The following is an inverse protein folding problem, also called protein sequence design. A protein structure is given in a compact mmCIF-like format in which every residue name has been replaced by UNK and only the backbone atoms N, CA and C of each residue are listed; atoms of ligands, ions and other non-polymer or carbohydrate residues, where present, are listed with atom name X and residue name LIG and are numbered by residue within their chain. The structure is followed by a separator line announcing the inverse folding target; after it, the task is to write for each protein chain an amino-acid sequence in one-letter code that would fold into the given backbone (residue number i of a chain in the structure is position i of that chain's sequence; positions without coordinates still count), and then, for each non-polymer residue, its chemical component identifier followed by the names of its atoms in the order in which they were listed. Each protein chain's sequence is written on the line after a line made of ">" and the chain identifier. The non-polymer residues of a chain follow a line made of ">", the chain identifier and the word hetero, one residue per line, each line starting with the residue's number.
data_IF_372049176048
#
_entry.id   IF_372049176048
#
_cell.length_a   1.000
_cell.length_b   1.000
_cell.length_c   1.000
_cell.angle_alpha   90.00
_cell.angle_beta   90.00
_cell.angle_gamma   90.00
#
_symmetry.space_group_name_H-M   'P 1'
#
loop_
_entity.id
_entity.type
_entity.pdbx_description
1 polymer ?
#
# COMPACT_ATOMS: atom_id res chain seq x y z
N UNK A 1 -77.22 0.85 21.78
CA UNK A 1 -76.08 0.27 23.01
C UNK A 1 -75.18 0.72 22.63
N UNK A 2 -74.65 1.67 23.55
CA UNK A 2 -72.90 2.23 23.19
C UNK A 2 -71.95 1.33 23.56
N UNK A 3 -71.36 0.83 22.48
CA UNK A 3 -69.89 -0.42 22.43
C UNK A 3 -68.44 0.33 22.30
N UNK A 4 -68.42 0.87 23.63
CA UNK A 4 -67.06 2.13 23.36
C UNK A 4 -65.93 1.10 23.94
N UNK A 5 -65.07 1.40 23.18
CA UNK A 5 -63.75 0.29 23.27
C UNK A 5 -63.22 0.70 24.68
N UNK A 6 -63.42 -0.40 24.77
CA UNK A 6 -62.70 -0.54 26.82
C UNK A 6 -61.37 0.13 27.09
N UNK A 7 -60.55 0.22 26.13
CA UNK A 7 -58.74 0.67 26.38
C UNK A 7 -58.64 1.92 25.41
N UNK A 8 -59.56 2.60 24.64
CA UNK A 8 -59.46 3.53 24.07
C UNK A 8 -60.92 4.82 24.27
N UNK A 9 -61.63 4.61 25.28
CA UNK A 9 -62.81 5.57 25.41
C UNK A 9 -62.66 5.71 26.92
N UNK A 10 -63.40 6.85 27.61
CA UNK A 10 -63.52 7.27 28.73
C UNK A 10 -64.69 6.51 29.54
N UNK A 11 -65.26 5.60 28.93
CA UNK A 11 -66.24 4.85 29.43
C UNK A 11 -66.96 4.12 27.91
N UNK A 12 -67.20 2.90 28.58
CA UNK A 12 -67.78 1.53 27.80
C UNK A 12 -69.39 1.95 27.05
N UNK A 13 -69.78 2.57 27.95
CA UNK A 13 -71.40 2.85 28.16
C UNK A 13 -71.84 4.04 27.62
N UNK A 14 -71.24 4.70 27.69
CA UNK A 14 -71.64 6.40 27.29
C UNK A 14 -71.64 6.77 26.29
N UNK A 15 -71.99 7.08 25.37
CA UNK A 15 -72.01 7.87 23.88
C UNK A 15 -73.19 8.80 23.41
N UNK A 16 -72.32 9.31 22.63
CA UNK A 16 -73.55 10.86 21.90
C UNK A 16 -74.81 10.26 21.77
N UNK A 17 -76.13 10.37 21.93
CA UNK A 17 -77.27 9.71 21.84
C UNK A 17 -77.79 9.81 20.68
N UNK A 18 -77.30 11.14 19.45
CA UNK A 18 -77.80 11.33 18.28
C UNK A 18 -76.88 11.13 17.28
N UNK A 19 -75.47 10.70 17.62
CA UNK A 19 -74.17 10.44 16.34
C UNK A 19 -73.78 9.19 17.30
N UNK A 20 -74.26 8.37 18.08
CA UNK A 20 -73.48 7.33 18.59
C UNK A 20 -71.82 7.68 19.06
N UNK A 21 -71.57 8.91 19.36
CA UNK A 21 -69.98 8.91 18.86
C UNK A 21 -69.55 8.51 20.25
N UNK A 22 -68.49 8.01 20.78
CA UNK A 22 -67.71 7.52 22.09
C UNK A 22 -67.21 8.48 22.98
N UNK A 23 -66.69 8.66 24.12
CA UNK A 23 -65.90 10.11 23.93
C UNK A 23 -64.47 9.18 24.50
N UNK A 24 -63.50 9.59 23.27
CA UNK A 24 -62.16 8.70 23.18
C UNK A 24 -60.80 9.63 24.38
N UNK A 25 -60.37 8.35 24.72
CA UNK A 25 -59.33 8.61 25.08
C UNK A 25 -57.94 9.45 24.16
N UNK A 26 -56.54 9.81 24.65
CA UNK A 26 -55.87 10.82 23.51
C UNK A 26 -54.99 9.62 23.14
N UNK A 27 -54.76 9.97 21.90
CA UNK A 27 -54.23 8.59 20.73
C UNK A 27 -55.68 7.58 20.14
N UNK A 28 -56.30 8.13 20.48
CA UNK A 28 -57.70 6.71 20.20
C UNK A 28 -58.98 7.66 18.76
N UNK A 29 -59.19 6.99 18.04
CA UNK A 29 -60.02 7.88 17.33
C UNK A 29 -61.30 6.90 16.87
N UNK A 30 -62.20 7.42 15.80
CA UNK A 30 -63.30 6.35 15.57
C UNK A 30 -64.28 6.28 16.35
N UNK A 31 -65.53 6.20 15.81
CA UNK A 31 -66.85 6.02 16.47
C UNK A 31 -66.64 5.19 17.70
N UNK A 32 -65.74 4.33 17.98
CA UNK A 32 -66.25 3.35 19.24
C UNK A 32 -64.84 3.84 19.98
N UNK A 33 -64.10 4.40 19.59
CA UNK A 33 -62.48 4.30 19.92
C UNK A 33 -61.55 3.31 19.87
N UNK A 34 -61.66 2.72 18.48
CA UNK A 34 -61.49 1.21 18.55
C UNK A 34 -59.91 1.67 17.40
N UNK A 35 -59.86 2.66 16.92
CA UNK A 35 -58.41 2.97 16.01
C UNK A 35 -57.47 4.09 16.65
N UNK A 36 -56.36 3.66 15.98
CA UNK A 36 -55.75 4.53 16.36
C UNK A 36 -55.52 6.35 16.10
N UNK A 37 -55.77 7.51 16.50
CA UNK A 37 -55.39 8.79 15.85
C UNK A 37 -54.52 9.03 14.93
N UNK A 38 -53.93 9.72 14.18
CA UNK A 38 -52.91 10.42 13.63
C UNK A 38 -51.88 10.82 14.70
N UNK A 39 -50.44 10.67 14.26
CA UNK A 39 -49.58 10.76 14.96
C UNK A 39 -49.39 9.26 16.12
N UNK A 40 -49.96 8.51 16.43
CA UNK A 40 -50.05 6.97 17.07
C UNK A 40 -50.55 5.87 15.95
N UNK A 41 -49.54 4.84 16.51
CA UNK A 41 -49.81 3.34 15.96
C UNK A 41 -50.27 2.27 17.38
N UNK A 42 -50.17 1.17 16.74
CA UNK A 42 -50.93 0.14 17.66
C UNK A 42 -49.97 -0.87 18.00
N UNK A 43 -49.88 -0.51 19.28
CA UNK A 43 -48.60 -1.91 19.81
C UNK A 43 -48.89 -3.05 19.69
N UNK A 44 -48.94 -4.01 19.21
CA UNK A 44 -49.19 -5.33 19.12
C UNK A 44 -48.90 -6.41 20.24
N UNK A 45 -47.95 -5.60 21.64
CA UNK A 45 -47.63 -6.32 22.84
C UNK A 45 -48.83 -6.14 23.74
N UNK A 46 -49.40 -4.79 23.83
CA UNK A 46 -50.07 -4.25 24.44
C UNK A 46 -51.56 -3.90 24.31
N UNK A 47 -51.78 -3.55 23.05
CA UNK A 47 -53.14 -3.91 22.20
C UNK A 47 -53.66 -2.07 22.87
N UNK A 48 -52.71 -1.34 23.08
CA UNK A 48 -52.64 0.32 23.13
C UNK A 48 -52.04 1.42 21.73
N UNK A 49 -53.19 2.38 21.57
CA UNK A 49 -52.52 3.04 20.37
C UNK A 49 -51.11 3.82 21.22
N UNK A 50 -50.08 3.96 20.99
CA UNK A 50 -48.51 4.67 21.19
C UNK A 50 -48.40 5.76 20.36
N UNK A 51 -47.76 6.91 21.11
CA UNK A 51 -47.78 8.11 20.12
C UNK A 51 -46.14 7.46 19.48
N UNK A 52 -46.12 8.74 17.95
CA UNK A 52 -45.32 8.08 16.87
C UNK A 52 -43.94 7.97 17.18
N UNK A 53 -44.08 9.28 18.10
CA UNK A 53 -42.53 10.07 18.33
C UNK A 53 -41.35 10.58 17.85
N UNK A 54 -41.85 10.83 16.47
CA UNK A 54 -40.73 11.04 15.14
C UNK A 54 -40.24 12.35 15.92
N UNK A 55 -38.75 12.46 15.32
CA UNK A 55 -38.22 13.42 16.07
C UNK A 55 -38.42 14.81 14.82
N UNK A 56 -38.98 15.99 14.88
CA UNK A 56 -39.30 16.73 14.19
C UNK A 56 -38.19 17.45 13.13
N UNK A 57 -37.08 17.49 13.07
CA UNK A 57 -35.79 18.17 12.53
C UNK A 57 -35.31 16.37 11.71
N UNK A 58 -35.31 15.43 12.06
CA UNK A 58 -34.88 14.48 11.31
C UNK A 58 -36.35 13.75 10.73
N UNK A 59 -37.39 13.58 10.45
CA UNK A 59 -38.50 13.37 10.41
C UNK A 59 -39.30 13.67 8.84
N UNK A 60 -39.82 13.61 8.31
CA UNK A 60 -40.59 14.18 7.08
C UNK A 60 -41.93 14.61 7.07
N UNK A 61 -42.32 13.75 8.54
CA UNK A 61 -44.24 14.06 9.18
C UNK A 61 -43.62 13.82 10.71
N UNK A 62 -45.04 13.99 11.36
CA UNK A 62 -45.45 13.34 12.53
C UNK A 62 -45.85 11.99 12.90
N UNK A 63 -46.16 11.07 11.42
CA UNK A 63 -46.75 9.68 11.39
C UNK A 63 -45.47 9.12 11.48
N UNK A 64 -46.11 7.86 11.47
CA UNK A 64 -45.60 6.22 11.54
C UNK A 64 -46.56 5.74 10.88
N UNK A 65 -45.83 4.37 10.49
CA UNK A 65 -46.31 3.42 9.50
C UNK A 65 -46.88 2.47 11.04
N UNK A 66 -47.50 1.80 10.44
CA UNK A 66 -48.09 0.13 11.64
C UNK A 66 -47.46 -0.43 12.52
N UNK A 67 -46.25 -0.43 12.36
CA UNK A 67 -44.66 -1.02 13.16
C UNK A 67 -44.60 0.47 14.38
N UNK A 68 -44.79 1.50 13.88
CA UNK A 68 -44.21 2.40 14.67
C UNK A 68 -43.20 3.34 13.90
N UNK A 69 -42.80 3.05 13.68
CA UNK A 69 -41.52 3.69 12.25
C UNK A 69 -41.86 4.86 11.49
N UNK A 70 -40.91 5.92 11.66
CA UNK A 70 -41.13 7.27 11.26
C UNK A 70 -40.46 7.38 9.74
N UNK A 71 -41.48 8.02 9.00
CA UNK A 71 -40.51 8.33 7.70
C UNK A 71 -39.15 9.47 7.60
N UNK A 72 -37.75 9.15 7.94
CA UNK A 72 -37.20 9.66 7.66
C UNK A 72 -36.53 10.79 6.39
N UNK A 73 -35.74 12.07 6.56
CA UNK A 73 -35.18 12.47 5.68
C UNK A 73 -33.93 12.09 5.75
N UNK A 74 -33.35 12.36 4.30
CA UNK A 74 -31.70 11.75 3.92
C UNK A 74 -31.04 12.12 5.07
N UNK A 75 -30.06 11.23 5.29
CA UNK A 75 -29.10 11.37 6.37
C UNK A 75 -29.31 10.95 7.73
N UNK A 76 -30.62 10.45 7.55
CA UNK A 76 -31.02 10.51 9.47
C UNK A 76 -31.83 9.12 9.40
N UNK A 77 -31.84 8.18 10.60
CA UNK A 77 -32.48 6.50 10.55
C UNK A 77 -32.78 6.50 11.63
N UNK A 78 -33.37 5.28 11.82
CA UNK A 78 -33.68 4.56 13.41
C UNK A 78 -35.32 4.31 13.39
N UNK A 79 -35.86 3.88 14.47
CA UNK A 79 -37.25 3.92 14.56
C UNK A 79 -38.36 5.22 14.54
N UNK A 80 -37.32 6.59 14.82
CA UNK A 80 -37.77 7.48 15.27
C UNK A 80 -37.69 8.62 14.26
N UNK A 81 -36.18 8.55 13.61
CA UNK A 81 -35.38 9.40 12.47
C UNK A 81 -34.76 10.34 13.98
N UNK A 82 -34.13 10.39 14.74
CA UNK A 82 -33.04 10.52 16.13
C UNK A 82 -31.71 10.31 15.68
N UNK A 83 -31.26 9.01 15.16
CA UNK A 83 -30.00 9.25 14.85
C UNK A 83 -29.44 9.29 12.82
N UNK A 84 -28.14 10.10 13.95
CA UNK A 84 -27.58 10.23 11.82
C UNK A 84 -27.58 8.63 11.10
N UNK A 85 -27.89 8.49 9.80
CA UNK A 85 -27.02 7.29 9.16
C UNK A 85 -25.84 7.15 8.92
N UNK A 86 -25.30 6.00 8.26
CA UNK A 86 -23.95 5.96 8.18
C UNK A 86 -23.63 6.83 6.84
N UNK A 87 -22.62 7.71 7.05
CA UNK A 87 -22.08 8.62 6.35
C UNK A 87 -22.52 10.56 6.27
N UNK A 88 -23.11 10.55 7.42
CA UNK A 88 -23.37 11.24 8.01
C UNK A 88 -23.14 11.77 9.41
N UNK A 89 -23.06 12.39 10.36
CA UNK A 89 -22.37 13.04 11.75
C UNK A 89 -23.89 14.23 12.32
N UNK A 90 -23.59 13.83 13.54
CA UNK A 90 -24.60 15.30 14.40
C UNK A 90 -24.14 16.88 14.38
N UNK A 91 -24.08 17.43 13.24
CA UNK A 91 -24.28 19.24 13.61
C UNK A 91 -25.13 19.90 14.53
N UNK A 92 -24.56 20.26 15.48
CA UNK A 92 -25.65 21.23 16.12
C UNK A 92 -26.66 20.73 17.02
N UNK A 93 -26.27 19.08 17.91
CA UNK A 93 -27.33 18.50 18.24
C UNK A 93 -28.80 17.56 17.22
N UNK A 94 -29.20 18.37 16.20
CA UNK A 94 -30.42 18.70 15.80
C UNK A 94 -30.66 18.07 14.44
N UNK A 95 -29.49 18.49 13.80
CA UNK A 95 -29.28 18.18 12.16
C UNK A 95 -28.22 17.00 12.15
N UNK A 96 -28.22 16.30 10.66
CA UNK A 96 -27.18 15.48 10.26
C UNK A 96 -26.44 16.12 9.23
N UNK A 97 -25.53 16.05 9.17
CA UNK A 97 -24.55 16.53 7.88
C UNK A 97 -24.11 14.95 7.25
N UNK A 98 -23.48 15.56 5.87
CA UNK A 98 -22.49 14.37 5.27
C UNK A 98 -21.10 14.36 5.59
N UNK A 99 -20.74 13.27 5.80
CA UNK A 99 -19.33 13.27 6.28
C UNK A 99 -18.06 13.64 5.21
N UNK A 100 -17.52 15.11 5.64
CA UNK A 100 -16.44 15.79 4.69
C UNK A 100 -15.29 15.18 5.05
N UNK A 101 -14.90 13.98 4.10
CA UNK A 101 -13.58 13.01 3.71
C UNK A 101 -12.53 13.48 3.00
N UNK A 102 -12.90 14.60 1.83
CA UNK A 102 -12.49 14.72 0.75
C UNK A 102 -12.14 13.84 -0.09
N UNK A 103 -13.20 12.54 -0.15
CA UNK A 103 -13.42 11.63 -1.04
C UNK A 103 -12.48 10.79 -0.73
N UNK A 104 -11.70 10.54 0.49
CA UNK A 104 -10.64 9.49 1.08
C UNK A 104 -11.27 9.04 1.97
N UNK A 105 -12.88 8.96 2.46
CA UNK A 105 -13.33 7.90 3.20
C UNK A 105 -15.30 8.60 3.01
N UNK A 106 -15.83 7.46 3.05
CA UNK A 106 -17.00 7.49 3.39
C UNK A 106 -17.85 7.33 5.08
N UNK A 107 -17.24 6.90 5.96
CA UNK A 107 -17.87 6.97 6.87
C UNK A 107 -16.87 8.16 8.06
N UNK A 108 -17.25 8.17 9.12
CA UNK A 108 -17.07 9.13 9.80
C UNK A 108 -17.68 8.97 11.47
N UNK A 109 -17.23 9.64 12.27
CA UNK A 109 -17.72 9.00 13.97
C UNK A 109 -19.06 9.87 14.05
N UNK A 110 -20.36 9.70 14.40
CA UNK A 110 -21.66 9.80 14.06
C UNK A 110 -21.70 11.41 14.98
N UNK A 111 -20.81 11.37 16.01
CA UNK A 111 -20.89 12.64 17.27
C UNK A 111 -19.95 13.90 16.89
N UNK A 112 -18.45 13.63 15.74
CA UNK A 112 -17.73 14.44 15.77
C UNK A 112 -17.38 14.86 14.28
N UNK A 113 -18.21 14.12 13.38
CA UNK A 113 -17.31 14.23 11.79
C UNK A 113 -16.04 13.91 11.57
N UNK A 114 -15.40 12.97 12.91
CA UNK A 114 -14.06 12.42 12.29
C UNK A 114 -13.86 11.50 11.51
N UNK A 115 -13.57 11.48 10.52
CA UNK A 115 -13.33 10.79 9.23
C UNK A 115 -12.63 9.36 10.01
N UNK A 116 -13.61 8.14 9.58
CA UNK A 116 -12.89 6.61 9.72
C UNK A 116 -12.41 6.14 8.75
N UNK A 117 -11.17 5.10 8.80
CA UNK A 117 -10.15 4.47 7.65
C UNK A 117 -10.02 5.23 6.67
N UNK A 118 -9.28 6.58 6.72
CA UNK A 118 -8.83 7.43 5.98
C UNK A 118 -8.05 6.40 4.80
N UNK A 119 -8.39 6.47 3.71
CA UNK A 119 -7.95 5.61 2.63
C UNK A 119 -6.76 6.22 1.92
N UNK A 120 -6.08 6.03 0.38
CA UNK A 120 -4.74 6.66 -0.78
C UNK A 120 -3.65 7.11 0.33
N UNK A 121 -3.81 6.73 1.50
CA UNK A 121 -2.22 7.42 1.93
C UNK A 121 -2.58 8.64 2.92
N UNK A 122 -3.83 9.42 3.30
CA UNK A 122 -4.00 10.21 3.85
C UNK A 122 -4.34 10.40 5.73
N UNK A 123 -4.61 10.87 5.85
CA UNK A 123 -4.61 11.35 7.69
C UNK A 123 -5.61 12.58 7.91
N UNK A 124 -5.18 12.78 9.32
CA UNK A 124 -6.31 14.14 9.73
C UNK A 124 -7.41 13.90 10.00
N UNK A 125 -8.38 14.82 10.31
CA UNK A 125 -9.53 14.46 11.12
C UNK A 125 -10.93 13.91 9.87
N UNK A 126 -10.48 15.23 8.91
CA UNK A 126 -10.93 15.13 7.43
C UNK A 126 -10.76 14.40 6.30
N UNK A 127 -8.96 13.40 6.89
CA UNK A 127 -8.16 12.81 5.47
C UNK A 127 -7.68 14.19 4.35
N UNK A 128 -7.73 15.29 5.49
CA UNK A 128 -7.03 16.64 4.55
C UNK A 128 -5.60 16.28 4.46
N UNK A 129 -4.43 15.46 5.09
CA UNK A 129 -2.95 15.46 5.31
C UNK A 129 -2.68 14.21 4.32
N UNK A 130 -1.71 14.40 4.25
CA UNK A 130 -0.42 12.81 3.60
C UNK A 130 -0.22 12.31 4.99
N UNK A 131 -0.29 11.09 5.05
CA UNK A 131 0.27 9.99 6.64
C UNK A 131 1.60 10.46 6.03
N UNK A 132 2.72 10.21 7.17
CA UNK A 132 4.06 9.98 7.52
C UNK A 132 4.87 9.30 6.17
N UNK A 133 6.15 10.10 5.50
CA UNK A 133 6.51 9.38 4.34
C UNK A 133 5.41 9.81 2.60
N UNK A 134 4.73 10.00 3.39
CA UNK A 134 3.94 10.40 1.91
C UNK A 134 3.91 12.01 1.66
N UNK A 135 3.96 12.25 0.86
CA UNK A 135 3.91 14.05 0.48
C UNK A 135 2.83 14.42 -0.57
N UNK A 136 1.42 15.45 -0.41
CA UNK A 136 1.22 16.05 -1.54
C UNK A 136 1.29 16.44 -2.68
N UNK A 137 0.91 15.30 -3.24
CA UNK A 137 1.22 15.91 -5.22
C UNK A 137 0.56 17.13 -5.53
N UNK A 138 0.99 17.85 -6.48
CA UNK A 138 0.01 18.55 -7.82
C UNK A 138 -0.87 17.80 -8.44
N UNK A 139 -0.44 17.03 -8.74
CA UNK A 139 -0.98 15.98 -10.04
C UNK A 139 -0.57 14.72 -9.81
N UNK A 140 -1.49 13.57 -10.24
CA UNK A 140 -2.52 13.88 -10.18
C UNK A 140 -3.54 14.87 -9.02
N UNK A 141 -4.27 15.52 -8.92
CA UNK A 141 -4.61 16.39 -7.89
C UNK A 141 -4.74 16.24 -6.90
N UNK A 142 -4.20 16.79 -5.73
CA UNK A 142 -3.74 16.30 -4.36
C UNK A 142 -3.44 14.95 -4.09
N UNK A 143 -3.40 13.89 -4.95
CA UNK A 143 -2.58 12.87 -4.13
C UNK A 143 -1.48 12.62 -3.34
N UNK A 144 -1.37 11.60 -2.66
CA UNK A 144 -0.18 11.34 -1.63
C UNK A 144 0.20 10.71 -2.37
N UNK A 145 1.70 10.89 -2.52
CA UNK A 145 2.66 9.98 -3.55
C UNK A 145 3.61 9.54 -1.76
N UNK A 146 4.31 8.76 -2.59
CA UNK A 146 5.73 8.13 -1.24
C UNK A 146 6.29 8.76 -1.21
N UNK A 147 7.30 9.12 -0.32
CA UNK A 147 8.64 10.15 -0.50
C UNK A 147 9.68 9.70 -1.30
N UNK A 148 10.13 9.84 -2.17
CA UNK A 148 11.50 9.47 -2.64
C UNK A 148 12.78 9.35 -2.20
N UNK A 149 12.68 8.95 -0.79
CA UNK A 149 13.42 9.24 -0.10
C UNK A 149 14.08 7.79 0.21
N UNK A 150 15.45 7.01 -0.08
CA UNK A 150 16.29 6.12 0.76
C UNK A 150 15.66 5.53 1.64
N UNK A 151 15.06 4.57 1.57
CA UNK A 151 14.43 3.23 2.96
C UNK A 151 16.08 3.36 4.09
N UNK A 152 17.22 3.25 3.59
CA UNK A 152 18.01 2.78 4.71
C UNK A 152 18.93 4.24 4.83
N UNK A 153 18.64 5.20 3.91
CA UNK A 153 19.66 6.20 4.33
C UNK A 153 19.31 7.96 4.67
N UNK A 154 17.84 8.05 5.23
CA UNK A 154 16.92 8.72 5.65
C UNK A 154 16.37 8.75 6.64
N UNK A 155 16.04 9.85 7.03
CA UNK A 155 14.59 9.73 7.81
C UNK A 155 12.73 9.31 7.12
N UNK A 156 12.93 9.42 6.00
CA UNK A 156 11.98 8.98 4.95
C UNK A 156 10.69 10.13 5.04
N UNK A 157 10.84 11.07 5.87
CA UNK A 157 10.05 12.29 5.66
C UNK A 157 10.39 13.50 4.27
N UNK A 158 9.71 14.13 3.48
CA UNK A 158 9.72 14.87 2.74
C UNK A 158 9.16 16.35 2.16
N UNK A 159 9.88 16.87 1.87
CA UNK A 159 8.64 18.70 1.43
C UNK A 159 8.84 18.87 0.33
N UNK A 160 8.25 19.64 -0.33
CA UNK A 160 7.86 20.23 -1.81
C UNK A 160 8.80 21.97 -0.85
N UNK A 161 10.29 22.39 -1.50
CA UNK A 161 10.47 23.82 -1.46
C UNK A 161 9.83 24.52 -2.20
N UNK A 162 9.61 26.02 -2.00
CA UNK A 162 9.17 26.70 -2.60
C UNK A 162 10.04 26.94 -4.18
N UNK A 163 9.47 27.13 -5.40
CA UNK A 163 10.18 26.77 -6.79
C UNK A 163 10.65 25.17 -7.08
N UNK A 164 10.65 24.20 -6.57
CA UNK A 164 10.78 23.26 -6.27
C UNK A 164 9.35 22.38 -6.83
N UNK A 165 9.33 21.17 -8.02
CA UNK A 165 8.62 20.89 -8.65
C UNK A 165 8.39 19.22 -8.14
N UNK A 166 9.45 19.00 -7.45
CA UNK A 166 9.96 17.33 -6.50
C UNK A 166 10.03 17.80 -4.64
N UNK A 167 9.77 16.59 -4.04
CA UNK A 167 9.97 16.74 -3.18
C UNK A 167 11.78 16.54 -2.57
N UNK A 168 11.81 16.91 -1.40
CA UNK A 168 13.37 16.70 -0.92
C UNK A 168 12.86 16.18 0.44
N UNK A 169 13.78 15.07 0.73
CA UNK A 169 13.85 14.61 1.91
C UNK A 169 14.42 15.14 3.05
N UNK A 170 13.71 15.15 4.49
CA UNK A 170 13.76 16.25 5.42
C UNK A 170 15.34 16.08 6.37
N UNK A 171 16.15 14.55 6.23
CA UNK A 171 16.68 14.39 6.54
C UNK A 171 17.50 12.97 6.32
N UNK A 172 19.02 13.34 5.69
CA UNK A 172 19.76 12.56 5.50
C UNK A 172 20.54 11.48 6.74
N UNK A 173 21.04 10.46 6.81
CA UNK A 173 21.49 9.66 7.22
C UNK A 173 23.20 9.92 7.44
N UNK A 174 24.37 10.25 8.61
CA UNK A 174 25.57 10.59 8.27
C UNK A 174 26.52 9.65 7.05
N UNK A 175 27.17 10.43 6.54
CA UNK A 175 27.52 10.34 5.18
C UNK A 175 26.61 9.84 3.58
N UNK A 176 25.40 10.02 3.86
CA UNK A 176 24.34 10.56 2.76
C UNK A 176 23.99 11.86 2.60
N UNK A 177 23.96 12.22 1.20
CA UNK A 177 23.30 13.89 0.82
C UNK A 177 22.51 13.67 -0.65
N UNK A 178 22.33 14.54 -0.70
CA UNK A 178 21.31 14.98 -2.57
C UNK A 178 19.86 14.80 -1.31
N UNK A 179 18.99 15.44 -2.57
CA UNK A 179 17.37 15.46 -2.82
C UNK A 179 16.47 14.45 -1.95
N UNK A 180 17.50 13.07 -2.38
CA UNK A 180 16.66 12.28 -1.82
C UNK A 180 17.25 11.03 -0.63
N UNK A 181 18.87 11.89 -0.07
CA UNK A 181 18.87 10.81 0.95
C UNK A 181 20.15 9.28 -0.32
N UNK A 182 20.56 9.39 -1.48
CA UNK A 182 20.69 8.52 -2.67
C UNK A 182 22.52 8.90 -2.51
N UNK A 183 22.91 9.77 -2.01
CA UNK A 183 24.46 10.16 -3.02
C UNK A 183 25.48 9.96 -1.52
N UNK A 184 26.54 9.62 -1.41
CA UNK A 184 27.80 9.57 -0.40
C UNK A 184 28.24 10.87 -0.73
N UNK A 185 27.70 11.81 0.93
CA UNK A 185 28.48 12.83 1.55
C UNK A 185 29.85 13.33 1.38
N UNK A 186 30.58 14.39 1.08
CA UNK A 186 32.14 14.21 1.18
C UNK A 186 32.76 13.69 2.01
N UNK A 187 34.19 12.91 1.76
CA UNK A 187 33.95 12.10 3.29
C UNK A 187 33.98 10.75 3.10
N UNK A 188 32.90 9.97 2.14
CA UNK A 188 32.57 9.03 1.69
C UNK A 188 32.46 8.50 0.52
N UNK A 189 32.85 7.32 0.74
CA UNK A 189 32.57 6.80 -1.30
C UNK A 189 31.51 6.03 -1.09
N UNK A 190 30.76 5.06 -2.55
CA UNK A 190 29.81 3.96 -2.78
C UNK A 190 30.33 3.08 -2.85
N UNK A 191 30.35 1.77 -1.86
CA UNK A 191 30.46 0.61 -1.81
C UNK A 191 29.61 -0.63 -1.55
N UNK A 192 29.19 -0.66 -3.23
CA UNK A 192 27.57 -1.34 -3.28
C UNK A 192 26.49 -0.69 -2.72
N UNK A 193 26.40 0.15 -3.02
CA UNK A 193 25.22 1.29 -2.53
C UNK A 193 25.32 1.59 -1.08
N UNK A 194 26.11 1.41 -0.16
CA UNK A 194 26.21 2.20 0.97
C UNK A 194 27.59 3.15 1.06
N UNK A 195 27.10 4.20 1.67
CA UNK A 195 27.93 5.28 1.85
C UNK A 195 29.04 4.71 3.04
N UNK A 196 30.42 4.69 2.86
CA UNK A 196 31.44 4.14 3.79
C UNK A 196 32.63 5.02 4.11
N UNK A 197 33.13 5.65 4.77
CA UNK A 197 33.82 6.45 5.73
C UNK A 197 35.20 6.64 4.61
N UNK A 198 35.64 7.51 4.08
CA UNK A 198 37.18 7.53 3.29
C UNK A 198 37.84 7.43 4.79
N UNK A 199 39.14 6.18 4.56
CA UNK A 199 39.98 6.45 5.72
C UNK A 199 41.25 6.77 4.94
N UNK A 200 42.25 8.27 5.42
CA UNK A 200 42.79 8.94 4.54
C UNK A 200 44.08 8.75 5.90
N UNK A 201 44.38 7.93 7.32
CA UNK A 201 45.24 8.48 8.07
C UNK A 201 45.39 9.31 8.84
N UNK A 202 44.32 10.30 8.51
CA UNK A 202 44.39 12.13 8.88
C UNK A 202 45.52 13.37 8.19
N UNK A 203 45.96 11.93 7.07
CA UNK A 203 46.26 12.70 6.07
C UNK A 203 46.06 14.01 4.75
N UNK A 204 44.78 13.75 5.11
CA UNK A 204 43.81 14.92 4.66
C UNK A 204 43.13 15.84 5.33
N UNK A 205 42.96 17.27 4.67
CA UNK A 205 42.45 17.89 5.26
C UNK A 205 41.20 18.14 4.66
N UNK A 206 40.25 18.28 5.13
CA UNK A 206 38.72 18.38 4.35
C UNK A 206 38.39 19.78 4.04
N UNK A 207 38.91 20.96 4.70
CA UNK A 207 38.86 22.27 4.77
C UNK A 207 39.80 23.04 3.52
N UNK A 208 40.59 22.21 2.98
CA UNK A 208 41.55 22.12 1.69
C UNK A 208 41.04 21.42 0.68
N UNK A 209 40.86 20.27 1.11
CA UNK A 209 40.29 19.85 -0.77
C UNK A 209 38.89 19.55 -0.25
N UNK A 210 38.38 20.42 -1.74
CA UNK A 210 37.21 19.89 -1.83
C UNK A 210 36.63 18.48 -1.72
N UNK A 211 37.14 17.92 -1.96
CA UNK A 211 36.58 16.41 -2.16
C UNK A 211 38.18 15.19 -1.10
N UNK A 212 37.46 14.57 -0.22
CA UNK A 212 38.37 13.95 0.87
C UNK A 212 39.15 12.58 -0.20
N UNK A 213 38.31 12.00 -0.77
CA UNK A 213 38.73 10.68 -1.66
C UNK A 213 37.87 10.50 -3.02
N UNK A 214 38.12 9.69 -3.64
CA UNK A 214 37.44 8.87 -5.15
C UNK A 214 35.97 8.06 -4.81
N UNK A 215 34.92 9.13 -5.40
CA UNK A 215 33.54 8.04 -4.94
C UNK A 215 33.34 7.02 -5.17
N UNK A 216 33.88 6.06 -6.44
CA UNK A 216 33.65 5.15 -6.57
C UNK A 216 35.04 4.12 -6.16
N UNK A 217 35.86 4.37 -5.20
CA UNK A 217 37.23 4.02 -4.92
C UNK A 217 37.49 3.78 -3.71
N UNK A 218 37.10 4.95 -3.04
CA UNK A 218 37.69 5.19 -1.25
C UNK A 218 38.94 5.38 -1.62
N UNK A 219 39.82 6.08 -2.85
CA UNK A 219 41.10 6.16 -3.10
C UNK A 219 41.37 7.67 -2.37
N UNK A 220 42.14 7.93 -1.78
CA UNK A 220 42.26 9.63 -1.17
C UNK A 220 42.82 10.27 -1.94
N UNK A 221 42.56 11.65 -2.40
CA UNK A 221 43.21 12.75 -3.02
C UNK A 221 43.84 13.84 -1.73
N UNK A 222 44.97 14.15 -2.22
CA UNK A 222 45.28 15.37 -2.29
C UNK A 222 46.16 15.06 -0.18
N UNK A 223 46.90 13.82 -0.48
CA UNK A 223 47.66 13.48 0.79
C UNK A 223 48.85 14.35 1.31
N UNK A 224 48.63 14.87 2.66
CA UNK A 224 49.38 16.22 2.94
C UNK A 224 50.40 15.15 3.72
N UNK A 225 51.83 16.22 4.39
CA UNK A 225 52.42 15.74 5.16
C UNK A 225 53.70 14.82 4.04
N UNK A 226 53.87 14.54 2.92
CA UNK A 226 54.91 13.69 2.21
C UNK A 226 54.57 12.73 2.22
N UNK A 227 52.81 12.47 2.43
CA UNK A 227 52.50 10.86 2.22
C UNK A 227 51.37 10.43 0.71
N UNK A 228 51.85 9.49 0.78
CA UNK A 228 51.52 8.87 -0.78
C UNK A 228 50.51 7.51 -0.52
N UNK A 229 49.79 6.65 -1.28
CA UNK A 229 48.99 5.67 -1.57
C UNK A 229 47.67 5.55 -1.27
N UNK A 230 46.95 4.87 -1.74
CA UNK A 230 45.17 5.01 -1.54
C UNK A 230 44.94 5.28 -0.87
N UNK A 231 45.06 5.59 0.55
CA UNK A 231 44.77 5.98 1.93
C UNK A 231 46.08 6.74 2.99
N UNK A 232 46.69 7.63 2.07
CA UNK A 232 47.82 8.68 2.23
C UNK A 232 48.61 7.88 3.52
N UNK A 233 49.02 6.34 3.60
CA UNK A 233 49.34 5.54 4.30
C UNK A 233 51.38 5.36 4.41
N UNK A 234 52.13 5.59 3.41
CA UNK A 234 53.06 5.43 3.03
C UNK A 234 53.37 6.45 2.86
N UNK A 235 55.02 7.00 2.87
CA UNK A 235 55.74 8.51 2.21
C UNK A 235 55.83 8.26 0.85
N UNK A 236 56.06 9.42 0.38
CA UNK A 236 55.97 10.18 -1.18
C UNK A 236 57.61 9.94 -1.42
N UNK A 237 57.58 9.31 -2.77
CA UNK A 237 59.34 8.82 -3.32
C UNK A 237 60.16 10.15 -2.65
N UNK A 238 61.34 9.69 -1.66
CA UNK A 238 62.43 10.24 -1.64
C UNK A 238 62.22 10.73 -0.06
N UNK A 239 61.29 10.12 0.71
CA UNK A 239 60.74 10.49 1.97
C UNK A 239 60.54 9.27 2.64
N UNK A 240 60.91 9.27 4.14
CA UNK A 240 61.08 8.15 4.91
C UNK A 240 60.30 8.61 5.62
N UNK A 241 59.66 7.29 6.90
CA UNK A 241 59.15 8.08 8.06
C UNK A 241 59.74 7.60 8.67
N UNK A 242 59.63 9.27 9.53
CA UNK A 242 60.43 9.26 11.30
C UNK A 242 60.39 8.01 12.17
N UNK A 243 61.51 7.53 12.76
CA UNK A 243 61.90 6.62 14.03
C UNK A 243 60.95 7.40 14.75
N UNK A 244 60.02 8.24 14.80
CA UNK A 244 58.74 8.45 15.99
C UNK A 244 57.49 8.07 15.58
N UNK A 245 57.41 7.45 13.88
CA UNK A 245 56.34 6.85 13.31
C UNK A 245 55.24 7.92 12.71
N UNK A 246 55.32 9.13 13.20
CA UNK A 246 54.08 9.71 12.75
C UNK A 246 54.24 10.18 11.25
N UNK A 247 55.58 10.73 11.45
CA UNK A 247 55.86 12.06 10.35
C UNK A 247 56.58 11.25 8.69
N UNK A 248 56.60 11.85 7.83
CA UNK A 248 57.85 11.50 6.46
C UNK A 248 58.53 12.63 6.49
N UNK A 249 59.84 12.02 7.00
CA UNK A 249 61.09 12.88 6.87
C UNK A 249 61.75 13.02 5.22
N UNK A 250 62.38 13.75 4.71
CA UNK A 250 63.12 13.34 3.47
C UNK A 250 64.57 12.50 3.86
N UNK A 251 64.46 12.01 2.85
CA UNK A 251 65.24 10.96 2.75
C UNK A 251 66.95 11.29 2.54
N UNK A 252 67.95 11.26 3.37
CA UNK A 252 69.01 12.19 3.61
C UNK A 252 69.89 11.29 2.83
N UNK A 253 70.00 11.89 1.23
CA UNK A 253 71.28 11.08 0.74
C UNK A 253 72.67 11.19 1.39
N UNK A 254 72.61 10.30 1.85
CA UNK A 254 73.83 9.65 2.77
C UNK A 254 75.04 8.99 1.43
N UNK A 255 76.04 10.27 1.06
CA UNK A 255 77.01 9.74 0.22
C UNK A 255 77.78 8.50 0.42
N UNK A 256 77.66 7.25 0.78
CA UNK A 256 78.28 6.30 0.52
C UNK A 256 79.38 6.46 0.04
N UNK A 257 80.57 5.66 0.73
CA UNK A 257 81.91 6.43 -0.08
C UNK A 257 81.80 5.82 -1.28
N UNK A 258 82.57 6.18 -2.17
CA UNK A 258 83.06 5.02 -3.41
C UNK A 258 83.82 4.11 -3.26
N UNK A 259 83.32 2.66 -3.17
CA UNK A 259 84.08 1.61 -2.83
C UNK A 259 84.28 1.40 -4.72
N UNK A 260 85.80 2.16 -4.74
CA UNK A 260 86.40 1.69 -5.93
C UNK A 260 86.65 -0.13 -6.26
N UNK A 261 85.49 -0.58 -6.57
CA UNK A 261 85.90 -1.78 -7.61
C UNK A 261 86.55 -1.83 -8.72
N UNK A 262 88.17 -2.05 -8.56
CA UNK A 262 88.69 -2.22 -9.61
C UNK A 262 88.08 -3.16 -10.81
N UNK A 263 87.94 -2.92 -11.75
CA UNK A 263 87.58 -3.71 -12.93
C UNK A 263 88.87 -4.14 -13.70
N UNK A 264 88.85 -5.64 -14.17
CA UNK A 264 89.11 -6.36 -14.72
C UNK A 264 89.00 -7.03 -15.65
N UNK A 265 89.62 -7.37 -17.02
CA UNK A 265 88.53 -7.62 -17.83
C UNK A 265 87.91 -9.15 -18.08
N UNK A 266 86.95 -9.41 -18.45
CA UNK A 266 86.68 -10.38 -19.91
C UNK A 266 87.47 -11.19 -20.22
N UNK A 267 86.96 -12.52 -21.10
CA UNK A 267 85.91 -13.03 -21.03
C UNK A 267 85.83 -14.36 -21.64
N UNK A 268 84.46 -14.74 -21.31
CA UNK A 268 83.82 -15.98 -22.24
C UNK A 268 82.84 -16.85 -21.58
N UNK A 269 81.74 -17.64 -22.22
CA UNK A 269 81.13 -17.12 -23.56
C UNK A 269 80.35 -18.15 -23.90
N UNK A 270 78.83 -18.22 -23.88
CA UNK A 270 78.06 -19.31 -24.49
C UNK A 270 76.77 -18.53 -24.55
N UNK A 271 75.77 -18.94 -26.00
CA UNK A 271 74.87 -17.93 -25.98
C UNK A 271 73.52 -18.81 -26.32
N UNK A 272 72.35 -18.01 -26.24
CA UNK A 272 70.99 -18.66 -26.50
C UNK A 272 70.78 -19.62 -27.35
N UNK A 273 69.54 -19.72 -27.04
CA UNK A 273 68.64 -19.59 -28.19
C UNK A 273 66.95 -18.95 -27.79
N UNK A 274 66.40 -17.94 -29.23
CA UNK A 274 65.10 -17.73 -29.23
C UNK A 274 64.41 -18.82 -29.42
N UNK A 275 62.72 -18.67 -29.01
CA UNK A 275 61.44 -18.10 -29.97
C UNK A 275 60.21 -18.33 -29.67
N UNK A 276 59.28 -17.25 -29.19
CA UNK A 276 58.00 -16.71 -30.26
C UNK A 276 57.40 -17.74 -30.50
N UNK A 277 55.78 -17.39 -31.02
CA UNK A 277 55.06 -16.19 -31.16
C UNK A 277 53.45 -16.18 -30.73
N UNK A 278 52.99 -15.48 -29.91
CA UNK A 278 51.52 -14.60 -29.74
C UNK A 278 50.36 -15.20 -30.47
N UNK A 279 49.37 -14.68 -29.75
CA UNK A 279 47.94 -14.80 -30.31
C UNK A 279 47.04 -15.68 -30.35
N UNK A 280 45.70 -16.06 -30.21
CA UNK A 280 44.30 -15.11 -30.53
C UNK A 280 43.17 -14.97 -29.63
N UNK A 281 42.64 -14.41 -29.23
CA UNK A 281 40.70 -14.24 -28.74
C UNK A 281 39.96 -15.38 -28.77
N UNK A 282 39.06 -15.07 -28.14
CA UNK A 282 37.22 -15.15 -27.97
C UNK A 282 36.99 -16.33 -27.36
N UNK A 283 35.97 -16.30 -26.36
CA UNK A 283 34.31 -15.92 -26.25
C UNK A 283 33.64 -17.68 -25.20
N UNK A 284 32.81 -17.16 -24.64
CA UNK A 284 31.23 -18.41 -24.68
C UNK A 284 31.51 -19.34 -23.97
N UNK A 285 31.31 -19.26 -22.67
CA UNK A 285 30.18 -19.90 -21.69
C UNK A 285 29.88 -21.35 -21.34
N UNK A 286 29.35 -22.42 -20.70
CA UNK A 286 29.30 -22.88 -19.52
C UNK A 286 28.76 -24.53 -19.97
N UNK A 287 28.85 -25.56 -19.45
CA UNK A 287 28.16 -26.64 -19.68
C UNK A 287 28.73 -28.11 -18.62
N UNK A 288 27.55 -28.32 -17.62
CA UNK A 288 27.36 -29.72 -17.31
C UNK A 288 28.63 -30.33 -16.18
N UNK A 289 28.23 -30.88 -14.82
CA UNK A 289 28.56 -32.15 -14.17
C UNK A 289 27.75 -33.14 -14.88
N UNK A 290 28.50 -34.05 -15.05
CA UNK A 290 27.81 -35.38 -14.66
C UNK A 290 28.24 -36.61 -13.59
N UNK A 291 27.80 -37.37 -13.40
CA UNK A 291 27.75 -37.96 -12.39
C UNK A 291 28.29 -39.62 -12.89
N UNK A 292 29.57 -39.77 -12.31
CA UNK A 292 30.03 -41.46 -12.44
C UNK A 292 30.05 -42.26 -10.53
N UNK A 293 29.63 -43.64 -10.58
CA UNK A 293 29.68 -44.15 -9.24
C UNK A 293 30.66 -45.45 -10.32
N UNK A 294 30.89 -45.99 -8.97
CA UNK A 294 31.14 -47.19 -9.08
C UNK A 294 30.23 -48.28 -7.89
N UNK A 295 30.12 -49.44 -8.33
CA UNK A 295 29.52 -50.12 -7.68
C UNK A 295 30.09 -51.47 -7.09
N UNK A 296 29.76 -51.61 -5.98
CA UNK A 296 30.19 -53.13 -5.31
C UNK A 296 31.26 -54.25 -5.52
N UNK A 297 32.17 -54.49 -4.64
CA UNK A 297 32.28 -56.01 -4.38
C UNK A 297 32.58 -56.27 -2.92
N UNK A 298 31.93 -56.65 -1.96
CA UNK A 298 31.08 -57.37 -1.32
C UNK A 298 32.11 -58.26 -0.14
N UNK A 299 31.93 -58.06 1.09
CA UNK A 299 32.30 -58.85 2.11
C UNK A 299 31.55 -59.00 3.66
N UNK A 300 31.26 -60.23 4.15
CA UNK A 300 29.63 -60.89 4.52
C UNK A 300 29.48 -60.46 6.60
N UNK A 301 28.91 -60.51 6.50
CA UNK A 301 27.93 -60.72 7.95
C UNK A 301 28.48 -59.99 9.35
N UNK A 302 28.08 -59.01 9.80
CA UNK A 302 26.95 -58.89 11.13
C UNK A 302 26.54 -57.86 11.50
N UNK A 303 25.47 -57.76 12.32
CA UNK A 303 24.87 -56.44 12.53
C UNK A 303 25.16 -55.95 13.77
N UNK A 304 26.01 -55.23 12.85
CA UNK A 304 26.73 -53.54 13.56
C UNK A 304 25.50 -52.91 13.30
N UNK A 305 25.09 -51.99 14.69
CA UNK A 305 24.22 -50.76 14.74
C UNK A 305 25.11 -49.66 13.90
N UNK A 306 25.03 -48.90 12.89
CA UNK A 306 25.19 -47.79 12.16
C UNK A 306 25.37 -46.76 13.05
N UNK A 307 26.66 -46.34 13.78
CA UNK A 307 26.82 -45.11 14.79
C UNK A 307 26.44 -43.97 13.75
N UNK A 308 25.24 -43.61 13.75
CA UNK A 308 24.73 -42.21 13.15
C UNK A 308 25.70 -40.77 13.40
N UNK A 309 26.66 -40.54 12.97
CA UNK A 309 27.47 -39.86 13.24
C UNK A 309 26.47 -38.23 13.86
N UNK A 310 26.90 -37.77 14.61
CA UNK A 310 26.03 -36.56 15.41
C UNK A 310 25.52 -35.62 14.37
N UNK A 311 25.89 -35.32 13.26
CA UNK A 311 25.37 -34.64 12.61
C UNK A 311 24.92 -35.07 11.12
N UNK A 312 24.44 -36.28 11.28
CA UNK A 312 23.57 -37.31 10.04
C UNK A 312 22.16 -37.18 11.25
N UNK A 313 22.50 -37.71 12.58
CA UNK A 313 21.46 -37.22 13.38
C UNK A 313 20.89 -36.07 13.40
N UNK A 314 21.57 -34.71 13.38
CA UNK A 314 21.04 -33.74 13.49
C UNK A 314 20.84 -33.51 12.24
N UNK A 315 21.07 -33.68 11.31
CA UNK A 315 20.30 -33.69 9.60
C UNK A 315 18.85 -34.24 9.55
N UNK A 316 18.98 -35.36 10.37
CA UNK A 316 17.42 -36.42 10.08
C UNK A 316 16.13 -35.37 11.20
N UNK A 317 17.27 -34.81 12.19
CA UNK A 317 15.58 -34.33 13.32
C UNK A 317 15.64 -32.70 12.18
N UNK A 318 16.34 -32.35 12.06
CA UNK A 318 16.23 -31.18 11.22
C UNK A 318 15.42 -31.38 9.99
N UNK A 319 15.38 -32.29 9.27
CA UNK A 319 14.39 -32.41 8.26
C UNK A 319 12.91 -32.99 8.48
N UNK A 320 13.01 -33.53 9.42
CA UNK A 320 11.85 -33.66 10.11
C UNK A 320 11.06 -32.42 10.50
N UNK A 321 11.58 -31.63 11.04
CA UNK A 321 11.06 -30.70 11.79
C UNK A 321 10.98 -29.93 10.58
N UNK A 322 11.01 -29.57 9.69
CA UNK A 322 11.06 -28.90 8.06
C UNK A 322 10.01 -29.52 7.62
N UNK A 323 9.83 -30.97 7.80
CA UNK A 323 8.36 -31.70 6.91
C UNK A 323 7.21 -30.86 8.12
N UNK A 324 7.64 -31.11 9.61
CA UNK A 324 6.01 -30.65 9.88
C UNK A 324 6.08 -29.51 10.08
N UNK A 325 6.63 -28.46 10.29
CA UNK A 325 6.71 -27.11 9.75
C UNK A 325 5.97 -26.75 8.61
N UNK A 326 6.26 -27.51 7.54
CA UNK A 326 5.83 -27.30 6.01
C UNK A 326 4.27 -28.13 5.83
N UNK A 327 4.09 -29.27 7.03
CA UNK A 327 2.43 -29.52 7.32
C UNK A 327 1.68 -28.27 7.71
N UNK A 328 1.83 -28.04 9.17
CA UNK A 328 1.08 -27.55 9.99
C UNK A 328 1.36 -25.79 8.83
N UNK A 329 2.03 -24.99 8.36
CA UNK A 329 1.70 -24.35 7.53
C UNK A 329 1.06 -24.73 6.50
N UNK A 330 0.69 -25.58 5.61
CA UNK A 330 0.06 -26.29 4.94
C UNK A 330 -1.77 -26.59 5.36
N UNK A 331 -1.94 -27.07 6.66
CA UNK A 331 -2.98 -27.40 7.22
C UNK A 331 -3.60 -26.13 7.55
N UNK A 332 -3.02 -25.02 7.90
CA UNK A 332 -3.05 -23.67 8.65
C UNK A 332 -3.88 -22.68 7.10
N UNK A 333 -3.03 -22.55 6.10
CA UNK A 333 -3.28 -21.99 4.41
C UNK A 333 -4.80 -23.07 4.22
N UNK A 334 -5.06 -24.05 4.60
CA UNK A 334 -5.81 -25.06 4.28
C UNK A 334 -7.14 -24.21 4.91
N UNK A 335 -7.07 -24.38 6.26
CA UNK A 335 -8.52 -23.71 7.31
C UNK A 335 -8.32 -22.21 6.83
N UNK A 336 -7.66 -21.29 6.76
CA UNK A 336 -7.76 -19.96 5.68
C UNK A 336 -8.40 -19.51 5.18
N UNK A 337 -8.36 -20.70 3.89
CA UNK A 337 -8.73 -20.92 2.60
C UNK A 337 -10.43 -21.61 2.91
N UNK A 338 -10.62 -22.21 3.68
CA UNK A 338 -11.76 -22.88 3.90
C UNK A 338 -13.11 -21.75 4.76
N UNK A 339 -12.19 -20.93 6.09
CA UNK A 339 -13.20 -20.44 6.34
C UNK A 339 -13.60 -18.58 5.28
N UNK A 340 -12.23 -18.64 4.42
CA UNK A 340 -12.58 -17.30 3.32
C UNK A 340 -13.88 -17.78 2.48
N UNK A 341 -13.65 -19.06 1.83
CA UNK A 341 -14.86 -19.87 1.16
C UNK A 341 -16.24 -19.81 2.20
N UNK A 342 -16.12 -20.18 3.09
CA UNK A 342 -17.76 -20.37 3.75
C UNK A 342 -18.04 -18.84 4.05
N UNK A 343 -16.93 -17.59 4.58
CA UNK A 343 -17.36 -16.19 4.08
C UNK A 343 -18.10 -15.74 3.02
N UNK A 344 -17.46 -16.11 1.96
CA UNK A 344 -17.81 -15.58 0.62
C UNK A 344 -18.79 -16.41 0.36
N UNK A 345 -19.50 -17.80 1.43
CA UNK A 345 -20.75 -18.24 1.24
C UNK A 345 -22.10 -17.41 1.87
N UNK A 346 -21.79 -17.01 3.34
CA UNK A 346 -22.41 -16.36 3.54
C UNK A 346 -22.87 -14.81 3.27
N UNK A 347 -21.95 -14.17 2.40
CA UNK A 347 -21.86 -12.62 1.97
C UNK A 347 -22.38 -12.83 0.03
N UNK A 348 -22.71 -13.91 -0.08
CA UNK A 348 -23.76 -14.36 -1.48
C UNK A 348 -25.09 -13.38 -0.76
N UNK A 349 -25.29 -12.79 -1.81
CA UNK A 349 -26.95 -12.45 -2.26
C UNK A 349 -27.74 -13.64 -1.88
N UNK A 350 -28.65 -13.76 -1.13
CA UNK A 350 -29.30 -14.83 -1.70
C UNK A 350 -30.44 -14.44 -2.78
N UNK A 351 -30.24 -15.66 -3.90
CA UNK A 351 -30.75 -15.70 -5.17
C UNK A 351 -32.18 -16.58 -5.03
N UNK A 352 -33.55 -16.17 -4.10
CA UNK A 352 -35.07 -16.73 -4.45
C UNK A 352 -35.18 -17.01 -5.48
N UNK A 353 -34.86 -17.87 -6.45
CA UNK A 353 -35.19 -18.59 -8.01
C UNK A 353 -36.94 -18.71 -7.95
N UNK A 354 -37.45 -17.41 -8.07
CA UNK A 354 -39.02 -17.81 -8.44
C UNK A 354 -39.37 -18.08 -9.33
N UNK A 355 -39.34 -19.11 -9.96
CA UNK A 355 -40.06 -19.59 -11.22
C UNK A 355 -42.15 -19.39 -11.32
N UNK A 356 -41.86 -17.93 -12.06
CA UNK A 356 -42.55 -17.80 -12.69
C UNK A 356 -42.91 -18.17 -13.88
N UNK A 357 -43.75 -18.60 -14.37
CA UNK A 357 -43.70 -19.47 -15.92
C UNK A 357 -43.37 -18.72 -16.91
N UNK A 358 -43.17 -18.95 -17.80
CA UNK A 358 -43.16 -18.30 -19.58
C UNK A 358 -42.27 -17.01 -19.50
N UNK A 359 -41.41 -16.85 -18.88
CA UNK A 359 -40.50 -15.78 -19.27
C UNK A 359 -38.92 -15.66 -18.36
N UNK A 360 -37.74 -15.86 -19.34
CA UNK A 360 -36.42 -16.23 -18.11
C UNK A 360 -35.68 -14.47 -18.92
N UNK A 361 -36.30 -13.63 -17.92
CA UNK A 361 -35.39 -12.28 -17.74
C UNK A 361 -33.81 -12.56 -16.67
N UNK A 362 -33.17 -12.02 -17.35
CA UNK A 362 -32.19 -12.07 -16.38
C UNK A 362 -31.35 -10.80 -15.71
N UNK A 363 -32.28 -9.74 -14.82
CA UNK A 363 -31.99 -8.66 -14.48
C UNK A 363 -30.56 -8.98 -13.36
N UNK A 364 -29.80 -8.28 -13.52
CA UNK A 364 -28.52 -8.32 -12.79
C UNK A 364 -28.28 -6.93 -12.74
N UNK A 365 -28.94 -6.39 -11.73
CA UNK A 365 -29.13 -4.69 -11.14
C UNK A 365 -27.44 -4.57 -10.43
N UNK A 366 -26.49 -4.29 -11.39
CA UNK A 366 -25.06 -3.78 -10.74
C UNK A 366 -24.36 -3.16 -12.24
N UNK A 367 -25.10 -1.79 -12.39
CA UNK A 367 -23.70 -0.76 -13.14
C UNK A 367 -23.27 0.35 -12.68
N UNK A 368 -22.49 0.53 -12.13
CA UNK A 368 -21.79 1.53 -11.50
C UNK A 368 -20.46 1.22 -11.41
N UNK A 369 -19.43 0.86 -12.49
CA UNK A 369 -18.04 0.70 -12.56
C UNK A 369 -17.70 2.25 -13.79
N UNK A 370 -17.43 3.12 -13.40
CA UNK A 370 -16.63 4.29 -14.77
C UNK A 370 -15.99 3.49 -15.63
N UNK A 371 -15.34 3.95 -16.90
CA UNK A 371 -14.62 3.59 -17.66
C UNK A 371 -13.86 2.53 -18.34
N UNK A 372 -15.00 2.20 -19.20
CA UNK A 372 -14.51 1.43 -20.31
C UNK A 372 -14.66 2.48 -21.55
N UNK A 373 -13.61 2.56 -22.24
CA UNK A 373 -13.22 3.56 -23.71
C UNK A 373 -14.11 2.87 -24.61
N UNK A 374 -15.10 3.24 -24.85
CA UNK A 374 -15.35 3.40 -26.34
C UNK A 374 -14.94 3.56 -27.58
N UNK A 375 -13.81 3.53 -27.96
CA UNK A 375 -13.20 3.61 -29.33
C UNK A 375 -13.61 2.42 -30.21
N UNK A 376 -14.24 2.51 -31.17
CA UNK A 376 -15.26 1.75 -31.81
C UNK A 376 -15.53 2.57 -32.96
N UNK A 377 -14.98 2.19 -34.36
CA UNK A 377 -15.59 2.62 -35.45
C UNK A 377 -16.57 2.52 -35.75
N UNK A 378 -17.57 3.59 -36.10
CA UNK A 378 -17.61 3.52 -37.64
C UNK A 378 -18.53 5.45 -37.93
N UNK A 379 -17.57 6.16 -39.19
CA UNK A 379 -18.67 6.89 -39.51
C UNK A 379 -20.12 6.49 -40.26
N UNK A 380 -20.47 7.52 -39.67
CA UNK A 380 -20.73 8.44 -41.22
C UNK A 380 -21.99 9.55 -41.27
N UNK A 381 -22.22 10.45 -42.20
CA UNK A 381 -22.24 11.80 -42.78
C UNK A 381 -23.21 12.16 -41.52
N UNK A 382 -23.36 13.77 -41.39
CA UNK A 382 -24.42 14.50 -41.56
C UNK A 382 -24.87 15.19 -42.35
N UNK A 383 -25.69 15.25 -42.89
CA UNK A 383 -26.02 15.71 -44.40
C UNK A 383 -27.81 16.45 -44.40
N UNK A 384 -27.42 17.93 -44.45
CA UNK A 384 -28.30 18.76 -43.93
C UNK A 384 -30.10 18.47 -44.71
N UNK A 385 -30.94 17.96 -44.38
CA UNK A 385 -32.01 18.28 -45.46
C UNK A 385 -32.93 19.43 -45.00
N UNK A 386 -33.30 20.33 -46.06
CA UNK A 386 -33.96 21.37 -45.96
C UNK A 386 -35.48 21.00 -46.54
N UNK A 387 -36.67 21.89 -46.17
CA UNK A 387 -38.43 21.16 -45.56
C UNK A 387 -38.86 20.96 -46.45
N UNK A 388 -38.89 20.07 -47.82
CA UNK A 388 -40.00 19.50 -48.60
C UNK A 388 -39.98 17.99 -48.60
N UNK A 389 -41.68 17.52 -47.96
CA UNK A 389 -41.13 16.39 -47.96
C UNK A 389 -41.84 15.17 -49.58
N UNK A 390 -41.49 14.54 -49.75
CA UNK A 390 -41.84 13.61 -50.72
C UNK A 390 -41.15 12.07 -50.47
N UNK A 391 -42.02 11.14 -49.81
CA UNK A 391 -41.66 10.03 -50.27
C UNK A 391 -40.88 9.16 -51.41
N UNK A 392 -40.03 8.55 -51.59
CA UNK A 392 -39.79 7.58 -52.48
C UNK A 392 -38.65 6.17 -52.20
N UNK A 393 -39.37 5.14 -52.37
CA UNK A 393 -38.27 3.99 -52.09
C UNK A 393 -37.53 3.54 -53.67
N UNK A 394 -36.56 2.81 -53.23
CA UNK A 394 -35.87 1.40 -54.32
C UNK A 394 -34.30 1.34 -53.43
N UNK A 395 -34.80 -0.39 -53.90
CA UNK A 395 -33.46 -0.92 -53.26
C UNK A 395 -32.87 -0.90 -55.17
N UNK A 396 -32.01 -1.50 -55.38
CA UNK A 396 -31.06 -2.63 -54.76
C UNK A 396 -29.96 -2.79 -55.09
N UNK A 397 -28.63 -4.02 -54.59
CA UNK A 397 -27.74 -4.57 -55.29
C UNK A 397 -26.27 -4.14 -55.68
N UNK A 398 -25.63 -4.51 -55.48
CA UNK A 398 -24.21 -5.30 -55.62
C UNK A 398 -23.25 -5.50 -54.37
N UNK A 399 -22.49 -6.51 -54.50
CA UNK A 399 -21.79 -7.55 -55.21
C UNK A 399 -20.18 -7.71 -55.40
N UNK A 400 -19.60 -8.12 -54.76
CA UNK A 400 -18.24 -8.63 -55.02
C UNK A 400 -17.19 -7.17 -54.66
N UNK A 401 -16.17 -7.28 -54.19
CA UNK A 401 -14.73 -8.30 -53.85
C UNK A 401 -13.50 -7.88 -54.17
N UNK A 402 -12.37 -7.90 -52.95
CA UNK A 402 -10.55 -8.29 -53.25
C UNK A 402 -10.43 -8.13 -52.05
#
# INVERSE_FOLDING_TARGET
>A
LCNCSAVGSVSTAECNGTTGQCPCLQGYTGLHCQSCAEGFFLEPSSQRCLPCGCSPSGSSSTHCDHSGKCQCKVGVTDLKCDRCSDGYYRFNETTCEPCQCNNHSNTCEPLTGTCLHCQENTEGSHCELCKERFYRSAHPAHSCHRCPCSTVASSGTCRIHPGETAPRCDKCKPGYTGPNCNQCDNGYYNSDSICVRCECNGNVDPARSPRVCKPESGECIGCLYHTAGAHCQDCEDGYVRDPEGTNCTKKEATLAPETRDFTTSAANASKAPSVSTAVINSTLSPTTIQTIFPVSSSDNSTSAFADVSWTQFNIIILTVIIIVVVLLMGFVGAVYMYREYQNRKLNAPFWTIELKEDNISFSSYHDSIPNADVSGLLEDDGNEVAPNGQLTLTTPMHNYKA
#
